data_IF_221722726086
#
_entry.id   IF_221722726086
#
_cell.length_a   1.000
_cell.length_b   1.000
_cell.length_c   1.000
_cell.angle_alpha   90.00
_cell.angle_beta   90.00
_cell.angle_gamma   90.00
#
_symmetry.space_group_name_H-M   'P 1'
#
loop_
_entity.id
_entity.type
_entity.pdbx_description
1 polymer ?
#
# COMPACT_ATOMS: atom_id res chain seq x y z
N UNK A 1 -5.46 5.40 -20.51
CA UNK A 1 -4.96 4.58 -19.07
C UNK A 1 -4.44 5.69 -18.04
N UNK A 2 -5.10 5.82 -16.38
CA UNK A 2 -4.04 6.26 -15.83
C UNK A 2 -2.70 5.55 -14.73
N UNK A 3 -1.84 4.60 -15.46
CA UNK A 3 -0.98 3.64 -15.40
C UNK A 3 -0.21 4.16 -16.75
N UNK A 4 1.13 4.19 -16.85
CA UNK A 4 2.05 4.40 -17.62
C UNK A 4 2.75 3.58 -17.71
N UNK A 5 2.97 1.81 -17.37
CA UNK A 5 3.72 0.70 -17.74
C UNK A 5 4.29 0.62 -16.42
N UNK A 6 4.14 1.45 -15.49
CA UNK A 6 4.51 0.79 -13.60
C UNK A 6 3.62 -0.24 -13.27
N UNK A 7 4.64 -0.89 -12.63
CA UNK A 7 4.06 -1.79 -11.95
C UNK A 7 3.83 -2.00 -10.85
N UNK A 8 2.89 -2.28 -10.05
CA UNK A 8 2.51 -1.98 -8.97
C UNK A 8 1.93 -3.06 -8.29
N UNK A 9 1.80 -3.50 -6.83
CA UNK A 9 1.04 -4.71 -6.32
C UNK A 9 0.06 -4.77 -6.30
N UNK A 10 -0.66 -3.97 -5.69
CA UNK A 10 -2.40 -3.66 -5.48
C UNK A 10 -2.76 -2.47 -5.60
N UNK A 11 -4.08 -2.51 -6.11
CA UNK A 11 -4.79 -0.80 -5.94
C UNK A 11 -5.47 -0.98 -4.51
N UNK A 12 -5.41 -0.18 -3.57
CA UNK A 12 -6.41 -0.69 -2.44
C UNK A 12 -7.22 0.56 -2.37
N UNK A 13 -8.68 0.08 -2.10
CA UNK A 13 -9.27 1.34 -1.66
C UNK A 13 -10.41 1.25 -0.78
N UNK A 14 -11.21 1.82 -0.40
CA UNK A 14 -12.36 2.07 0.76
C UNK A 14 -13.60 1.26 -0.38
N UNK A 15 -14.70 1.15 0.79
CA UNK A 15 -15.62 0.14 0.61
C UNK A 15 -17.04 1.15 -0.39
N UNK A 16 -16.82 2.15 -0.99
CA UNK A 16 -17.89 2.73 -1.35
C UNK A 16 -18.19 2.42 -3.12
N UNK A 17 -19.35 1.77 -3.15
CA UNK A 17 -19.65 1.06 -4.33
C UNK A 17 -19.87 1.27 -5.53
N UNK A 18 -19.94 2.85 -6.02
CA UNK A 18 -19.98 3.82 -7.04
C UNK A 18 -18.14 4.19 -7.25
N UNK A 19 -17.61 4.89 -6.33
CA UNK A 19 -16.25 4.76 -6.85
C UNK A 19 -15.55 3.74 -7.28
N UNK A 20 -15.66 2.24 -6.36
CA UNK A 20 -15.02 1.25 -7.08
C UNK A 20 -15.93 0.62 -8.26
N UNK A 21 -16.87 1.10 -8.44
CA UNK A 21 -17.48 0.87 -9.91
C UNK A 21 -16.86 1.72 -10.79
N UNK A 22 -16.65 3.43 -10.33
CA UNK A 22 -16.01 4.18 -11.32
C UNK A 22 -14.53 3.50 -12.04
N UNK A 23 -13.83 3.11 -10.64
CA UNK A 23 -12.40 2.59 -11.08
C UNK A 23 -12.05 1.47 -11.91
N UNK A 24 -12.93 0.28 -11.75
CA UNK A 24 -13.60 -1.01 -12.43
C UNK A 24 -13.79 -0.37 -13.76
N UNK A 25 -14.64 0.44 -14.35
CA UNK A 25 -14.75 1.30 -15.70
C UNK A 25 -13.72 1.71 -16.11
N UNK A 26 -13.20 1.99 -15.02
CA UNK A 26 -11.82 2.77 -15.87
C UNK A 26 -10.42 1.71 -15.50
N UNK A 27 -10.65 -0.15 -15.65
CA UNK A 27 -10.23 -0.86 -16.20
C UNK A 27 -9.09 -0.77 -14.65
N UNK A 28 -9.28 -0.10 -13.42
CA UNK A 28 -8.77 -0.45 -12.16
C UNK A 28 -8.94 -1.33 -11.00
N UNK A 29 -8.30 -2.26 -10.97
CA UNK A 29 -8.84 -3.66 -10.34
C UNK A 29 -8.52 -3.32 -8.78
N UNK A 30 -9.82 -3.27 -7.74
CA UNK A 30 -9.31 -2.62 -6.32
C UNK A 30 -9.49 -4.13 -5.49
N UNK A 31 -8.38 -4.03 -4.30
CA UNK A 31 -9.00 -4.62 -2.94
C UNK A 31 -9.39 -3.90 -1.85
N UNK A 32 -10.29 -4.41 -1.71
CA UNK A 32 -11.37 -3.43 0.01
C UNK A 32 -10.60 -3.43 1.38
N UNK A 33 -10.40 -2.24 1.17
CA UNK A 33 -9.54 -1.76 2.55
C UNK A 33 -9.95 -2.40 4.03
N UNK A 34 -9.01 -2.88 4.65
CA UNK A 34 -9.24 -3.24 6.17
C UNK A 34 -9.44 -1.70 6.63
N UNK A 35 -10.51 -1.52 7.35
CA UNK A 35 -10.74 -0.22 7.73
C UNK A 35 -10.70 0.36 9.20
N UNK A 36 -10.33 -1.11 10.06
CA UNK A 36 -9.93 -0.48 11.50
C UNK A 36 -9.37 0.68 11.83
N UNK A 37 -9.45 1.39 12.39
CA UNK A 37 -8.96 2.46 12.06
C UNK A 37 -7.57 2.42 13.47
N UNK A 38 -8.12 1.98 14.65
CA UNK A 38 -6.82 2.14 15.68
C UNK A 38 -5.33 0.77 15.41
N UNK A 39 -6.26 -0.20 14.89
CA UNK A 39 -5.12 -1.57 14.03
C UNK A 39 -4.00 -0.01 12.96
N UNK A 40 -5.01 -0.05 12.42
CA UNK A 40 -4.40 0.97 11.09
C UNK A 40 -3.39 2.00 11.43
N UNK A 41 -3.84 2.89 12.54
CA UNK A 41 -3.20 3.83 13.05
C UNK A 41 -1.71 3.01 13.90
N UNK A 42 -2.00 2.14 14.68
CA UNK A 42 -0.68 2.00 15.34
C UNK A 42 0.56 0.78 14.06
N UNK A 43 -0.04 0.39 13.60
CA UNK A 43 0.59 -0.43 12.22
C UNK A 43 1.26 1.20 11.66
N UNK A 44 0.68 2.10 11.10
CA UNK A 44 1.29 3.29 10.33
C UNK A 44 2.54 3.84 11.24
N UNK A 45 2.47 3.71 12.98
CA UNK A 45 3.41 4.34 13.41
C UNK A 45 4.23 3.55 13.77
N UNK A 46 4.09 2.27 13.72
CA UNK A 46 5.07 1.67 13.93
C UNK A 46 6.00 1.33 12.79
N UNK A 47 5.70 1.52 11.35
CA UNK A 47 6.05 1.56 10.15
C UNK A 47 7.19 3.25 9.86
N UNK A 48 6.44 4.60 10.23
CA UNK A 48 6.96 5.43 10.69
C UNK A 48 8.28 5.62 11.78
N UNK A 49 8.20 4.25 12.39
CA UNK A 49 9.27 4.68 13.56
C UNK A 49 10.59 4.01 12.67
N UNK A 50 11.83 4.40 13.16
CA UNK A 50 12.84 4.20 13.09
C UNK A 50 13.20 2.60 13.77
N UNK A 51 14.01 1.41 12.67
CA UNK A 51 13.54 -0.15 13.35
C UNK A 51 15.06 0.05 12.91
N UNK A 52 15.33 -1.19 14.17
CA UNK A 52 16.70 -1.92 14.28
C UNK A 52 17.75 -1.74 13.20
N UNK A 53 17.74 -1.97 11.57
CA UNK A 53 18.32 -1.82 10.95
C UNK A 53 18.48 0.02 10.85
N UNK A 54 17.97 1.35 11.40
CA UNK A 54 18.30 2.60 11.29
C UNK A 54 17.61 3.03 10.21
N UNK A 55 16.59 2.64 9.83
CA UNK A 55 15.30 2.53 8.49
C UNK A 55 13.50 2.91 9.22
N UNK A 56 12.94 3.55 8.71
CA UNK A 56 11.18 3.59 8.30
C UNK A 56 10.88 2.86 7.42
N UNK A 57 10.00 2.07 7.29
CA UNK A 57 9.68 0.88 6.51
C UNK A 57 8.11 2.23 5.73
N UNK A 58 7.92 2.74 6.08
CA UNK A 58 6.50 3.62 5.10
C UNK A 58 7.75 5.12 5.18
N UNK A 59 7.65 5.33 3.53
CA UNK A 59 8.34 6.37 2.99
C UNK A 59 7.30 6.86 2.21
N UNK A 60 7.33 8.55 1.81
CA UNK A 60 6.35 9.71 1.49
C UNK A 60 7.64 10.06 -0.26
N UNK A 61 7.48 10.20 -1.09
CA UNK A 61 8.43 10.22 -1.93
C UNK A 61 7.93 12.05 -2.28
N UNK A 62 8.58 12.56 -1.96
CA UNK A 62 8.63 14.40 -2.25
C UNK A 62 8.27 14.25 -3.84
N UNK A 63 7.52 15.53 -4.22
CA UNK A 63 6.92 15.33 -5.13
C UNK A 63 5.77 15.19 -5.84
N UNK A 64 5.34 13.94 -5.06
CA UNK A 64 4.67 13.09 -5.52
C UNK A 64 2.80 13.75 -6.21
N UNK A 65 2.83 14.83 -5.53
CA UNK A 65 1.51 15.67 -6.11
C UNK A 65 1.69 16.23 -7.24
N UNK A 66 0.60 15.68 -8.22
CA UNK A 66 0.67 15.74 -9.75
C UNK A 66 0.13 17.21 -9.84
N UNK A 67 -0.69 17.79 -8.96
CA UNK A 67 -1.77 18.92 -8.91
C UNK A 67 -1.69 19.32 -8.02
N UNK A 68 -2.16 20.84 -7.57
CA UNK A 68 -2.14 21.47 -6.52
C UNK A 68 -3.72 22.15 -6.65
N UNK A 69 -4.96 21.57 -5.55
CA UNK A 69 -6.00 21.88 -5.70
C UNK A 69 -5.84 23.70 -5.49
N UNK A 70 -6.74 24.26 -6.09
CA UNK A 70 -6.27 25.75 -5.83
C UNK A 70 -7.87 25.87 -4.48
N UNK A 71 -8.43 25.65 -4.92
CA UNK A 71 -9.99 25.99 -3.46
C UNK A 71 -8.94 25.16 -2.22
N UNK A 72 -8.53 24.15 -2.39
CA UNK A 72 -8.01 23.76 -1.15
C UNK A 72 -6.69 24.69 -0.65
N UNK A 73 -6.11 25.04 -1.59
CA UNK A 73 -5.14 26.10 -1.06
C UNK A 73 -5.83 27.08 -1.08
N UNK A 74 -6.42 27.74 -1.93
CA UNK A 74 -7.04 29.19 -1.43
C UNK A 74 -7.79 29.34 0.03
N UNK A 75 -8.48 27.97 0.38
CA UNK A 75 -9.31 27.75 1.75
C UNK A 75 -8.30 27.00 3.09
N UNK A 76 -7.07 27.68 2.49
CA UNK A 76 -5.35 26.83 3.55
C UNK A 76 -5.61 25.11 3.96
N UNK A 77 -5.85 24.55 3.47
CA UNK A 77 -6.59 23.09 3.56
C UNK A 77 -5.01 22.35 3.29
N UNK A 78 -4.70 21.68 3.73
CA UNK A 78 -3.71 20.55 3.00
C UNK A 78 -4.00 20.38 1.72
N UNK A 79 -2.93 20.18 1.09
CA UNK A 79 -2.63 19.43 -0.61
C UNK A 79 -2.16 18.41 -1.02
N UNK A 80 -1.77 18.05 0.11
CA UNK A 80 -0.72 16.62 -0.05
C UNK A 80 -1.13 15.80 1.38
N UNK A 81 -0.91 14.22 1.00
CA UNK A 81 -0.39 13.56 2.53
C UNK A 81 0.32 14.22 3.42
N UNK A 82 1.72 14.59 2.90
CA UNK A 82 2.67 15.09 3.50
C UNK A 82 2.12 16.36 4.53
N UNK A 83 1.31 17.09 3.86
CA UNK A 83 0.86 18.47 4.60
C UNK A 83 -0.77 17.98 5.43
N UNK A 84 -1.28 17.00 5.45
CA UNK A 84 -2.24 16.29 6.36
C UNK A 84 -1.40 15.79 7.68
N UNK A 85 -0.36 15.42 7.99
CA UNK A 85 0.22 15.28 9.57
C UNK A 85 0.34 16.55 9.88
N UNK A 86 0.45 17.35 9.54
CA UNK A 86 0.97 18.90 10.22
C UNK A 86 -0.87 19.14 11.38
N UNK A 87 -1.75 18.70 10.41
CA UNK A 87 -2.87 19.07 11.03
C UNK A 87 -3.83 17.64 11.84
N UNK A 88 -3.42 16.13 11.84
CA UNK A 88 -3.58 15.03 12.13
C UNK A 88 -3.44 15.05 13.89
N UNK A 89 -4.43 16.08 14.24
CA UNK A 89 -4.73 16.38 15.55
C UNK A 89 -6.12 15.54 16.69
N UNK A 90 -5.80 15.26 17.78
CA UNK A 90 -6.42 14.64 18.61
C UNK A 90 -7.42 15.71 19.44
N UNK A 91 -8.93 15.12 20.11
CA UNK A 91 -9.52 16.46 20.38
C UNK A 91 -8.80 16.47 22.03
N UNK A 92 -8.94 17.75 22.53
CA UNK A 92 -8.76 18.28 23.67
C UNK A 92 -9.89 16.79 24.44
N UNK A 93 -9.22 17.07 25.84
CA UNK A 93 -10.33 16.16 26.74
C UNK A 93 -9.46 17.06 28.02
N UNK A 94 -10.57 16.84 28.99
CA UNK A 94 -10.73 17.12 30.29
C UNK A 94 -9.20 16.76 30.95
N UNK A 95 -8.59 17.88 31.40
CA UNK A 95 -7.10 18.22 32.34
C UNK A 95 -6.01 17.60 31.13
N UNK A 96 -5.95 17.97 29.79
CA UNK A 96 -4.92 17.57 28.80
C UNK A 96 -4.67 16.49 28.87
N UNK A 97 -5.72 15.33 28.60
CA UNK A 97 -5.45 13.82 28.00
C UNK A 97 -6.70 14.02 26.88
N UNK A 98 -6.25 13.44 25.81
CA UNK A 98 -7.32 13.17 24.77
C UNK A 98 -8.06 12.71 25.23
N UNK A 99 -9.93 13.11 24.32
CA UNK A 99 -11.02 12.65 25.29
C UNK A 99 -11.44 11.56 24.47
N UNK A 100 -11.17 11.27 23.38
CA UNK A 100 -11.10 10.27 22.49
C UNK A 100 -9.46 9.80 21.97
N UNK A 101 -9.50 8.30 21.56
CA UNK A 101 -7.84 7.65 21.30
C UNK A 101 -8.39 7.87 20.16
N UNK A 102 -8.89 8.60 19.01
CA UNK A 102 -9.29 8.90 17.94
C UNK A 102 -8.77 10.09 17.38
N UNK A 103 -8.05 10.40 16.76
CA UNK A 103 -7.61 11.81 16.21
C UNK A 103 -9.66 12.63 15.36
N UNK A 104 -9.17 13.71 14.96
CA UNK A 104 -10.46 14.68 14.68
C UNK A 104 -10.74 14.51 12.89
N UNK A 105 -11.68 13.68 12.76
CA UNK A 105 -12.32 13.49 11.60
C UNK A 105 -12.34 14.62 10.41
N UNK A 106 -10.66 14.58 9.87
CA UNK A 106 -10.73 16.09 9.24
C UNK A 106 -9.74 16.41 8.85
N UNK A 107 -9.35 16.22 7.28
CA UNK A 107 -8.16 16.27 6.49
C UNK A 107 -7.06 15.11 6.33
N UNK A 108 -7.74 14.20 6.58
CA UNK A 108 -7.44 12.95 7.09
C UNK A 108 -7.30 11.97 5.57
N UNK A 109 -8.03 12.33 4.23
CA UNK A 109 -8.29 11.67 2.73
C UNK A 109 -6.67 10.87 2.71
N UNK A 110 -5.68 11.55 2.58
CA UNK A 110 -4.32 10.75 1.88
C UNK A 110 -3.66 10.32 3.41
N UNK A 111 -4.13 10.27 4.37
CA UNK A 111 -3.33 9.86 5.94
C UNK A 111 -4.56 8.20 6.04
N UNK A 112 -5.60 8.02 5.52
CA UNK A 112 -6.51 7.18 5.85
C UNK A 112 -6.42 6.36 4.44
N UNK A 113 -5.76 6.58 3.11
CA UNK A 113 -5.45 6.21 2.08
C UNK A 113 -3.90 5.26 2.36
N UNK A 114 -2.90 6.22 2.77
CA UNK A 114 -1.36 5.52 3.60
C UNK A 114 -2.14 4.59 4.93
N UNK A 115 -3.10 4.35 5.44
CA UNK A 115 -3.63 3.91 6.76
C UNK A 115 -4.03 2.45 5.80
N UNK A 116 -4.91 2.84 4.62
CA UNK A 116 -5.35 1.03 3.96
C UNK A 116 -4.11 0.11 3.31
N UNK A 117 -3.67 0.91 2.58
CA UNK A 117 -2.36 0.57 2.34
C UNK A 117 -1.02 -0.12 2.98
N UNK A 118 -1.15 0.61 4.46
CA UNK A 118 -0.02 -0.40 5.73
C UNK A 118 -1.12 -1.27 5.52
N UNK A 119 -2.55 -1.16 6.28
CA UNK A 119 -3.26 -2.02 6.53
C UNK A 119 -3.31 -3.58 5.53
N UNK A 120 -2.97 -3.43 4.53
CA UNK A 120 -2.97 -4.35 3.26
C UNK A 120 -1.74 -5.49 3.73
N UNK A 121 -0.66 -4.90 4.27
CA UNK A 121 0.47 -5.62 4.62
C UNK A 121 0.38 -6.18 5.92
N UNK A 122 -0.25 -5.45 7.30
CA UNK A 122 0.05 -5.34 8.30
C UNK A 122 -1.15 -5.90 8.85
N UNK A 123 -2.02 -5.73 8.84
CA UNK A 123 -3.57 -6.20 9.16
C UNK A 123 -3.73 -7.48 9.69
N UNK A 124 -4.85 -7.88 10.24
CA UNK A 124 -4.79 -9.42 10.35
C UNK A 124 -5.45 -10.03 9.59
N UNK A 125 -5.79 -10.02 8.40
CA UNK A 125 -6.33 -10.49 7.16
C UNK A 125 -4.46 -10.23 6.43
N UNK A 126 -3.78 -9.79 6.40
CA UNK A 126 -2.43 -9.60 5.85
C UNK A 126 -1.95 -10.76 6.16
N UNK A 127 -2.16 -12.09 5.59
CA UNK A 127 -1.03 -12.83 5.73
C UNK A 127 -0.28 -12.96 5.03
N UNK A 128 0.90 -12.89 4.78
CA UNK A 128 2.15 -13.20 3.89
C UNK A 128 2.32 -14.53 3.71
N UNK A 129 1.03 -15.20 4.31
CA UNK A 129 1.15 -16.63 3.84
C UNK A 129 -0.30 -16.70 2.71
N UNK A 130 -1.11 -16.09 2.56
CA UNK A 130 -1.79 -15.73 1.43
C UNK A 130 -1.40 -15.50 0.17
N UNK A 131 0.04 -14.53 -0.12
CA UNK A 131 0.76 -14.16 -1.37
C UNK A 131 1.65 -15.20 -1.52
N UNK A 132 2.28 -16.23 -0.83
CA UNK A 132 2.96 -16.92 -1.02
C UNK A 132 2.26 -18.48 -1.49
N UNK A 133 0.87 -18.45 -1.25
CA UNK A 133 0.24 -19.26 -1.64
C UNK A 133 -0.10 -19.52 -3.23
N UNK A 134 -0.52 -18.25 -3.62
CA UNK A 134 -0.94 -17.41 -4.65
C UNK A 134 0.39 -18.20 -5.83
N UNK A 135 1.77 -17.57 -5.42
CA UNK A 135 2.36 -17.98 -6.50
C UNK A 135 2.65 -18.96 -6.74
N UNK A 136 2.23 -19.69 -6.27
CA UNK A 136 2.48 -21.24 -6.05
C UNK A 136 1.75 -22.36 -7.11
N UNK A 137 0.58 -21.62 -7.52
CA UNK A 137 -0.64 -22.02 -8.53
C UNK A 137 -0.24 -22.00 -9.98
N UNK A 138 0.29 -20.63 -10.67
CA UNK A 138 0.20 -20.02 -12.13
C UNK A 138 1.81 -20.76 -12.88
N UNK A 139 2.30 -21.99 -12.04
CA UNK A 139 3.53 -22.63 -12.87
C UNK A 139 2.72 -23.61 -13.73
N UNK A 140 2.26 -23.15 -14.68
CA UNK A 140 1.41 -24.06 -15.97
C UNK A 140 2.41 -24.64 -16.76
N UNK A 141 2.62 -25.84 -16.59
CA UNK A 141 3.36 -26.82 -17.12
C UNK A 141 4.76 -26.65 -17.77
N UNK A 142 5.71 -27.05 -17.28
CA UNK A 142 6.89 -26.99 -18.32
C UNK A 142 6.73 -27.99 -19.37
N UNK A 143 6.93 -27.55 -20.60
CA UNK A 143 7.05 -28.83 -21.32
C UNK A 143 8.26 -29.88 -20.72
N UNK A 144 7.57 -31.25 -21.25
CA UNK A 144 8.41 -32.02 -21.01
C UNK A 144 9.35 -32.22 -21.24
N UNK A 145 10.83 -32.63 -20.74
CA UNK A 145 12.15 -32.89 -20.97
C UNK A 145 12.19 -33.88 -22.34
N UNK A 146 12.58 -33.38 -23.30
CA UNK A 146 13.42 -34.22 -24.45
C UNK A 146 14.61 -34.39 -24.31
N UNK A 147 14.78 -35.62 -24.27
CA UNK A 147 15.66 -36.59 -23.87
C UNK A 147 17.05 -35.80 -23.58
N UNK A 148 17.95 -36.32 -22.25
CA UNK A 148 19.30 -36.87 -22.70
C UNK A 148 19.96 -37.52 -22.97
N UNK A 149 20.44 -37.37 -24.26
CA UNK A 149 21.26 -38.36 -24.98
C UNK A 149 22.54 -38.46 -24.40
N UNK A 150 23.02 -39.52 -24.11
CA UNK A 150 24.28 -40.09 -23.49
C UNK A 150 25.13 -39.62 -23.86
N UNK A 151 26.15 -38.08 -23.59
CA UNK A 151 27.41 -37.87 -24.37
C UNK A 151 28.26 -38.90 -24.27
N UNK A 152 28.86 -39.05 -26.15
CA UNK A 152 29.92 -40.07 -26.56
C UNK A 152 30.97 -39.53 -26.23
N UNK A 153 32.08 -40.57 -26.08
CA UNK A 153 33.50 -40.15 -25.73
C UNK A 153 34.20 -39.34 -26.41
N UNK A 154 33.68 -38.98 -27.45
CA UNK A 154 34.58 -37.95 -28.66
C UNK A 154 34.58 -36.62 -27.94
N UNK A 155 33.79 -36.18 -27.22
CA UNK A 155 33.71 -34.75 -26.23
C UNK A 155 34.35 -34.51 -25.43
N UNK A 156 36.05 -35.39 -25.20
CA UNK A 156 36.58 -35.00 -24.32
C UNK A 156 37.89 -34.45 -24.23
N UNK A 157 37.61 -33.90 -25.88
CA UNK A 157 39.38 -33.53 -25.93
C UNK A 157 39.95 -31.90 -25.84
N UNK A 158 38.83 -31.10 -25.57
CA UNK A 158 39.32 -29.79 -25.35
C UNK A 158 38.34 -28.93 -24.01
N UNK A 159 39.26 -28.85 -22.93
CA UNK A 159 39.43 -28.23 -21.62
C UNK A 159 39.36 -28.72 -20.65
#
# INVERSE_FOLDING_TARGET
>A
ALSQGETYLATVTDHDAEDRATLAAAGITTVAANKDHRTGRDAVHARLAVQGDSRPRVFLVAGATVEVDAELYAAKRPTSTVAEFDCYTYPPGQDGKAAKEEPVKQFDDGLDAMRYAVMYFDGPKASMGAWVARVGDDAAEAPTQAGILPMTDDQRAWA
#
